data_IF_117298593808
#
_entry.id   IF_117298593808
#
_cell.length_a   1.000
_cell.length_b   1.000
_cell.length_c   1.000
_cell.angle_alpha   90.00
_cell.angle_beta   90.00
_cell.angle_gamma   90.00
#
_symmetry.space_group_name_H-M   'P 1'
#
loop_
_entity.id
_entity.type
_entity.pdbx_description
1 polymer ?
#
# COMPACT_ATOMS: atom_id res chain seq x y z
N UNK A 1 4.64 5.63 -3.83
CA UNK A 1 5.85 4.76 -3.66
C UNK A 1 5.77 3.46 -3.70
N UNK A 2 5.03 2.97 -2.73
CA UNK A 2 4.74 1.68 -3.04
C UNK A 2 4.10 0.78 -4.27
N UNK A 3 3.21 1.18 -4.58
CA UNK A 3 2.28 0.61 -5.55
C UNK A 3 3.52 0.92 -7.41
N UNK A 4 4.41 1.71 -7.21
CA UNK A 4 5.01 2.44 -8.24
C UNK A 4 6.53 1.26 -8.42
N UNK A 5 6.71 0.79 -7.18
CA UNK A 5 7.67 -0.06 -6.61
C UNK A 5 6.65 -1.52 -7.34
N UNK A 6 5.92 -2.01 -6.55
CA UNK A 6 5.07 -2.90 -7.08
C UNK A 6 4.91 -3.47 -8.47
N UNK A 7 4.47 -2.15 -9.28
CA UNK A 7 4.27 -2.66 -10.43
C UNK A 7 5.72 -2.89 -11.67
N UNK A 8 7.00 -2.56 -10.42
CA UNK A 8 8.01 -2.92 -11.50
C UNK A 8 8.40 -4.37 -11.59
N UNK A 9 7.71 -4.66 -10.27
CA UNK A 9 7.38 -6.96 -10.28
C UNK A 9 6.21 -7.00 -10.93
N UNK A 10 5.36 -6.42 -10.51
CA UNK A 10 3.48 -6.87 -11.12
C UNK A 10 3.07 -6.18 -11.71
N UNK A 11 2.70 -6.68 -13.41
CA UNK A 11 1.95 -5.40 -13.91
C UNK A 11 1.02 -5.58 -13.93
N UNK A 12 0.26 -6.20 -12.89
CA UNK A 12 -1.15 -5.74 -12.21
C UNK A 12 -1.10 -5.81 -10.70
N UNK A 13 -1.64 -4.90 -10.29
CA UNK A 13 -2.32 -4.17 -8.72
C UNK A 13 -3.61 -3.88 -8.64
N UNK A 14 -3.86 -4.71 -7.95
CA UNK A 14 -5.38 -4.11 -7.26
C UNK A 14 -5.22 -3.78 -5.77
N UNK A 15 -6.06 -2.25 -5.71
CA UNK A 15 -5.89 -1.67 -4.15
C UNK A 15 -7.10 -1.39 -3.70
N UNK A 16 -7.47 -2.40 -2.51
CA UNK A 16 -8.58 -1.94 -1.48
C UNK A 16 -7.96 -0.93 -0.33
N UNK A 17 -9.36 -0.11 0.30
CA UNK A 17 -8.92 0.87 1.33
C UNK A 17 -9.62 0.31 2.58
N UNK A 18 -9.02 -0.13 3.40
CA UNK A 18 -10.04 -0.66 4.35
C UNK A 18 -9.97 0.37 5.69
N UNK A 19 -10.93 1.15 6.27
CA UNK A 19 -11.23 1.53 7.15
C UNK A 19 -11.03 1.00 8.35
N UNK A 20 -10.28 0.98 9.39
CA UNK A 20 -10.00 0.14 10.36
C UNK A 20 -11.37 0.65 11.95
N UNK A 21 -11.18 -0.22 12.87
CA UNK A 21 -12.21 0.11 13.45
C UNK A 21 -11.54 0.92 14.56
N UNK A 22 -10.47 2.01 14.66
CA UNK A 22 -9.28 2.56 15.19
C UNK A 22 -10.01 3.35 16.30
N UNK A 23 -10.12 2.58 17.36
CA UNK A 23 -10.64 3.62 18.63
C UNK A 23 -9.99 4.78 19.00
N UNK A 24 -8.38 5.00 18.25
CA UNK A 24 -7.59 6.90 18.40
C UNK A 24 -8.64 7.40 17.78
N UNK A 25 -8.00 8.36 18.02
CA UNK A 25 -8.63 9.80 17.16
C UNK A 25 -7.28 10.01 16.06
N UNK A 26 -7.14 8.81 15.28
CA UNK A 26 -6.66 9.10 13.88
C UNK A 26 -7.63 8.86 12.67
N UNK A 27 -8.78 9.50 12.98
CA UNK A 27 -9.45 9.38 12.29
C UNK A 27 -9.30 9.31 10.45
N UNK A 28 -8.14 9.77 10.20
CA UNK A 28 -7.62 10.08 8.45
C UNK A 28 -6.99 9.21 7.94
N UNK A 29 -6.53 7.49 8.74
CA UNK A 29 -5.55 6.80 8.16
C UNK A 29 -6.21 5.65 7.67
N UNK A 30 -6.15 4.94 6.22
CA UNK A 30 -6.63 3.87 5.99
C UNK A 30 -5.36 2.68 5.82
N UNK A 31 -6.24 1.27 5.74
CA UNK A 31 -5.30 0.22 5.58
C UNK A 31 -5.38 0.17 4.29
N UNK A 32 -4.38 0.11 3.36
CA UNK A 32 -4.11 -0.74 2.15
C UNK A 32 -3.66 -1.83 1.90
N UNK A 33 -4.88 -2.78 1.08
CA UNK A 33 -4.18 -4.18 0.58
C UNK A 33 -4.17 -4.13 -0.60
N UNK A 34 -3.32 -4.66 -1.21
CA UNK A 34 -2.78 -5.18 -2.57
C UNK A 34 -2.78 -6.71 -2.95
N UNK A 35 -3.77 -6.75 -4.00
CA UNK A 35 -3.67 -7.80 -4.66
C UNK A 35 -2.85 -7.75 -6.13
N UNK A 36 -1.62 -8.97 -6.24
CA UNK A 36 -1.00 -8.46 -7.44
C UNK A 36 -0.26 -9.48 -7.92
N UNK A 37 -0.20 -9.77 -9.43
CA UNK A 37 -0.11 -10.90 -10.02
C UNK A 37 -1.00 -10.94 -11.39
N UNK A 38 -0.24 -11.83 -12.06
CA UNK A 38 -0.98 -12.42 -13.48
C UNK A 38 -2.40 -12.82 -13.50
N UNK A 39 -2.61 -13.79 -12.55
CA UNK A 39 -3.94 -13.75 -12.71
C UNK A 39 -5.08 -12.92 -12.66
N UNK A 40 -5.09 -11.75 -12.06
CA UNK A 40 -5.40 -10.66 -11.85
C UNK A 40 -6.01 -9.84 -13.39
N UNK A 41 -5.16 -10.29 -14.85
CA UNK A 41 -5.31 -10.08 -15.67
C UNK A 41 -6.50 -10.45 -16.49
N UNK A 42 -6.76 -11.51 -15.93
CA UNK A 42 -7.68 -12.47 -16.35
C UNK A 42 -9.40 -12.91 -15.55
N UNK A 43 -9.01 -11.53 -14.40
CA UNK A 43 -10.15 -11.75 -13.98
C UNK A 43 -11.11 -10.81 -13.28
N UNK A 44 -11.96 -9.87 -14.40
CA UNK A 44 -12.72 -8.78 -13.66
C UNK A 44 -13.27 -8.87 -12.50
N UNK A 45 -13.03 -7.77 -11.82
CA UNK A 45 -13.28 -7.63 -10.13
C UNK A 45 -14.94 -7.55 -10.23
N UNK A 46 -16.27 -8.07 -11.01
CA UNK A 46 -17.36 -8.31 -10.76
C UNK A 46 -17.35 -9.65 -10.99
N UNK A 47 -16.74 -10.55 -11.82
CA UNK A 47 -16.61 -11.78 -11.38
C UNK A 47 -16.26 -12.54 -10.31
N UNK A 48 -14.98 -11.61 -9.75
CA UNK A 48 -14.54 -12.28 -8.28
C UNK A 48 -15.70 -11.68 -7.29
N UNK A 49 -16.23 -10.75 -7.44
CA UNK A 49 -17.17 -10.52 -6.65
C UNK A 49 -18.72 -11.75 -6.65
N UNK A 50 -18.98 -12.00 -7.81
CA UNK A 50 -19.77 -12.74 -7.84
C UNK A 50 -19.16 -14.40 -7.28
N UNK A 51 -18.30 -14.56 -7.23
CA UNK A 51 -17.55 -16.29 -6.63
C UNK A 51 -17.27 -15.86 -5.48
N UNK A 52 -17.62 -14.53 -4.47
CA UNK A 52 -17.27 -13.98 -3.32
C UNK A 52 -18.01 -14.50 -2.59
N UNK A 53 -19.52 -13.94 -3.02
CA UNK A 53 -20.99 -13.57 -2.93
C UNK A 53 -20.91 -15.68 -2.38
N UNK A 54 -21.34 -16.52 -3.92
CA UNK A 54 -21.41 -17.96 -3.57
C UNK A 54 -20.23 -18.25 -2.52
N UNK A 55 -19.23 -18.48 -2.33
CA UNK A 55 -18.27 -18.55 -1.28
C UNK A 55 -18.97 -18.35 -0.18
N UNK A 56 -19.54 -17.11 0.63
CA UNK A 56 -19.81 -16.69 1.65
C UNK A 56 -20.84 -17.22 2.21
N UNK A 57 -22.08 -17.49 0.94
CA UNK A 57 -23.44 -18.26 1.20
C UNK A 57 -22.88 -19.60 1.49
N UNK A 58 -22.23 -20.01 1.00
CA UNK A 58 -21.47 -21.92 1.30
C UNK A 58 -21.35 -21.35 2.89
N UNK A 59 -20.78 -20.56 3.21
CA UNK A 59 -20.13 -20.26 4.35
C UNK A 59 -18.65 -20.45 4.64
N UNK A 60 -17.59 -20.87 3.48
CA UNK A 60 -16.68 -20.78 3.01
C UNK A 60 -15.70 -19.93 3.06
N UNK A 61 -16.65 -18.33 3.25
CA UNK A 61 -15.79 -16.68 2.98
C UNK A 61 -16.67 -16.30 4.12
N UNK A 62 -15.91 -15.41 5.46
CA UNK A 62 -16.52 -14.39 6.10
C UNK A 62 -17.49 -13.19 4.79
N UNK A 63 -18.36 -12.68 5.58
CA UNK A 63 -19.17 -11.59 5.04
C UNK A 63 -18.17 -10.57 4.61
N UNK A 64 -17.36 -10.08 5.91
CA UNK A 64 -16.33 -9.02 5.75
C UNK A 64 -15.81 -9.09 4.62
N UNK A 65 -15.55 -10.32 3.63
CA UNK A 65 -15.07 -9.99 2.57
C UNK A 65 -15.82 -9.38 1.54
N UNK A 66 -17.14 -9.14 1.35
CA UNK A 66 -17.98 -8.50 0.40
C UNK A 66 -17.50 -7.02 0.97
N UNK A 67 -17.27 -6.75 2.07
CA UNK A 67 -16.74 -5.34 2.37
C UNK A 67 -15.54 -5.16 1.87
N UNK A 68 -14.93 -6.49 1.86
CA UNK A 68 -13.33 -6.11 1.50
C UNK A 68 -13.52 -5.02 -0.43
N UNK A 69 -14.39 -5.94 -0.69
CA UNK A 69 -14.36 -5.87 -2.37
C UNK A 69 -15.25 -4.35 -2.59
N UNK A 70 -16.28 -3.97 -1.59
CA UNK A 70 -16.53 -2.67 -1.91
C UNK A 70 -15.70 -1.46 -1.89
N UNK A 71 -14.83 -1.61 -0.96
CA UNK A 71 -14.03 -0.61 -1.08
C UNK A 71 -12.35 -0.59 -2.09
N UNK A 72 -12.79 -1.52 -3.10
CA UNK A 72 -11.74 -1.11 -3.92
C UNK A 72 -11.59 0.18 -4.72
N UNK A 73 -10.53 0.67 -4.67
CA UNK A 73 -10.31 1.74 -5.20
C UNK A 73 -9.85 1.71 -6.65
N UNK A 74 -10.54 2.60 -7.79
CA UNK A 74 -10.71 3.11 -8.85
C UNK A 74 -9.83 4.26 -9.25
N UNK A 75 -9.57 5.25 -8.32
CA UNK A 75 -8.93 6.07 -8.66
C UNK A 75 -7.43 5.71 -9.18
N UNK A 76 -6.22 6.28 -9.83
CA UNK A 76 -5.26 5.98 -10.39
C UNK A 76 -4.23 6.26 -9.05
N UNK A 77 -2.74 5.89 -8.90
CA UNK A 77 -1.84 6.32 -7.81
C UNK A 77 -1.15 7.22 -8.54
N UNK A 78 -0.99 8.41 -7.62
CA UNK A 78 -0.19 9.63 -7.92
C UNK A 78 1.43 8.54 -8.04
N UNK A 79 2.16 9.15 -9.43
CA UNK A 79 3.64 8.88 -9.55
C UNK A 79 4.13 9.45 -8.34
N UNK A 80 4.95 8.25 -7.79
CA UNK A 80 5.60 8.34 -6.41
C UNK A 80 6.68 7.52 -7.11
N UNK A 81 7.90 7.94 -5.74
CA UNK A 81 8.90 7.31 -5.86
C UNK A 81 9.22 5.17 -6.00
N UNK A 82 10.15 5.46 -6.49
CA UNK A 82 10.62 3.80 -6.33
C UNK A 82 11.26 3.37 -5.39
N UNK A 83 10.53 2.46 -4.67
CA UNK A 83 11.62 2.11 -3.44
C UNK A 83 12.60 0.95 -3.37
N UNK A 84 13.77 1.44 -3.76
CA UNK A 84 15.09 0.30 -3.86
C UNK A 84 16.38 0.09 -2.58
N UNK A 85 16.13 -0.92 -2.15
CA UNK A 85 16.87 -1.60 -1.15
C UNK A 85 18.54 -0.52 -1.26
N UNK A 86 18.77 0.49 -1.85
CA UNK A 86 19.88 1.64 -2.21
C UNK A 86 19.91 2.23 -1.01
N UNK A 87 19.40 1.85 -0.56
CA UNK A 87 19.01 3.11 1.09
C UNK A 87 20.16 2.56 2.21
N UNK A 88 21.74 2.89 2.49
CA UNK A 88 21.73 2.91 3.81
C UNK A 88 21.01 3.01 5.32
N UNK A 89 21.33 2.15 5.89
CA UNK A 89 20.08 2.66 7.25
C UNK A 89 20.23 3.62 7.90
N UNK A 90 20.97 4.38 7.42
CA UNK A 90 21.51 5.95 7.88
C UNK A 90 20.17 6.75 6.95
N UNK A 91 20.09 6.42 6.21
CA UNK A 91 19.00 8.08 5.26
C UNK A 91 17.91 7.41 5.78
N UNK A 92 17.08 6.67 6.27
CA UNK A 92 15.85 6.21 6.48
C UNK A 92 15.09 6.68 8.06
N UNK A 93 16.34 6.95 9.06
CA UNK A 93 15.78 7.15 10.43
C UNK A 93 16.43 8.50 10.61
N UNK A 94 16.55 9.28 9.83
CA UNK A 94 16.80 10.65 10.22
C UNK A 94 15.48 11.46 9.60
N UNK A 95 14.65 11.48 10.23
CA UNK A 95 13.21 12.45 9.63
C UNK A 95 13.67 14.25 9.50
N UNK A 96 12.85 14.53 8.34
CA UNK A 96 13.48 16.38 7.60
C UNK A 96 13.68 17.11 8.25
N UNK A 97 14.37 17.55 10.07
CA UNK A 97 14.40 18.50 11.05
C UNK A 97 15.84 18.39 11.38
N UNK A 98 17.27 17.55 10.92
CA UNK A 98 18.27 17.89 11.22
C UNK A 98 19.20 18.34 10.28
N UNK A 99 19.06 19.74 11.05
CA UNK A 99 20.21 20.71 10.15
C UNK A 99 21.01 20.65 10.12
N UNK A 100 22.16 19.87 8.55
CA UNK A 100 22.95 19.66 8.58
C UNK A 100 24.19 20.74 9.64
N UNK A 101 24.68 20.20 10.71
CA UNK A 101 25.76 20.73 11.34
C UNK A 101 27.27 20.70 10.47
N UNK A 102 27.32 21.49 9.92
CA UNK A 102 28.84 21.16 9.15
C UNK A 102 29.73 21.63 10.29
N UNK A 103 30.78 20.80 10.28
CA UNK A 103 31.89 20.37 11.12
C UNK A 103 32.78 21.81 10.97
N UNK A 104 33.09 22.69 11.88
CA UNK A 104 34.06 23.40 11.76
C UNK A 104 35.65 23.35 11.52
N UNK A 105 35.96 23.67 10.00
CA UNK A 105 37.46 23.32 9.68
C UNK A 105 38.38 23.04 10.64
N UNK A 106 39.27 22.65 11.09
CA UNK A 106 40.16 22.60 12.24
C UNK A 106 41.47 24.05 11.87
N UNK A 107 41.02 24.85 12.60
CA UNK A 107 42.39 26.03 12.21
C UNK A 107 43.58 25.31 13.09
N UNK A 108 44.60 24.88 12.31
CA UNK A 108 45.62 24.39 13.27
C UNK A 108 46.38 25.86 13.13
N UNK A 109 47.39 25.94 14.01
CA UNK A 109 48.44 26.78 14.91
C UNK A 109 48.04 27.53 15.71
#
# INVERSE_FOLDING_TARGET
>A
AVVQTMRGSFPHVESFAVKGPWKSSQTKSENFIFFAGTPLAQHQLAVTANKVNVLVEQQRLPFEAIALLSTHRTEPWEAGVVLTDNYAPYDLLIGSAVQEVQPEAGTTY
#
